data_IF_521998150534
#
_entry.id   IF_521998150534
#
_cell.length_a   1.000
_cell.length_b   1.000
_cell.length_c   1.000
_cell.angle_alpha   90.00
_cell.angle_beta   90.00
_cell.angle_gamma   90.00
#
_symmetry.space_group_name_H-M   'P 1'
#
loop_
_entity.id
_entity.type
_entity.pdbx_description
1 polymer ?
#
# COMPACT_ATOMS: atom_id res chain seq x y z
N UNK A 1 6.74 -24.47 -5.27
CA UNK A 1 5.31 -23.88 -4.77
C UNK A 1 6.10 -22.65 -4.12
N UNK A 2 5.81 -21.10 -4.55
CA UNK A 2 6.29 -20.50 -3.51
C UNK A 2 5.75 -20.11 -2.27
N UNK A 3 6.97 -20.20 -1.24
CA UNK A 3 6.36 -20.19 0.29
C UNK A 3 6.18 -18.66 0.36
N UNK A 4 4.73 -18.43 0.76
CA UNK A 4 4.16 -17.02 0.32
C UNK A 4 5.18 -16.55 2.17
N UNK A 5 5.86 -15.03 1.47
CA UNK A 5 7.00 -14.69 2.43
C UNK A 5 5.95 -14.02 3.55
N UNK A 6 4.86 -13.59 3.35
CA UNK A 6 3.77 -13.28 4.62
C UNK A 6 4.02 -13.49 5.61
N UNK A 7 4.15 -14.83 5.93
CA UNK A 7 4.21 -15.44 7.44
C UNK A 7 5.57 -15.15 8.22
N UNK A 8 6.48 -14.24 7.63
CA UNK A 8 7.81 -13.86 8.81
C UNK A 8 7.45 -11.95 8.40
N UNK A 9 6.36 -11.37 7.46
CA UNK A 9 6.44 -10.16 7.97
C UNK A 9 5.94 -10.16 9.53
N UNK A 10 6.43 -8.73 9.89
CA UNK A 10 5.86 -8.23 11.22
C UNK A 10 4.25 -8.14 11.19
N UNK A 11 3.33 -7.97 12.21
CA UNK A 11 2.24 -7.78 12.19
C UNK A 11 1.98 -6.70 11.22
N UNK A 12 2.12 -5.91 11.02
CA UNK A 12 2.01 -4.17 10.67
C UNK A 12 2.51 -4.48 9.08
N UNK A 13 3.65 -4.99 8.59
CA UNK A 13 3.50 -5.10 7.19
C UNK A 13 2.77 -6.23 7.08
N UNK A 14 2.27 -7.25 7.49
CA UNK A 14 1.02 -8.36 7.06
C UNK A 14 0.10 -7.57 6.67
N UNK A 15 -0.40 -6.51 7.72
CA UNK A 15 -1.42 -5.59 8.10
C UNK A 15 -1.45 -4.73 6.33
N UNK A 16 -0.24 -4.37 5.96
CA UNK A 16 -0.21 -2.89 5.15
C UNK A 16 -0.10 -3.99 3.89
N UNK A 17 0.11 -5.23 3.48
CA UNK A 17 -0.13 -6.05 2.02
C UNK A 17 -1.40 -6.08 2.47
N UNK A 18 -2.57 -6.46 3.08
CA UNK A 18 -3.94 -6.90 3.19
C UNK A 18 -4.66 -5.55 2.81
N UNK A 19 -3.99 -4.82 3.24
CA UNK A 19 -4.44 -3.28 3.32
C UNK A 19 -4.80 -2.88 1.26
N UNK A 20 -2.99 -2.87 0.93
CA UNK A 20 -2.66 -2.50 -0.29
C UNK A 20 -4.13 -3.34 -1.70
N UNK A 21 -4.04 -4.49 -1.09
CA UNK A 21 -4.87 -5.34 -1.77
C UNK A 21 -5.99 -5.52 -2.04
N UNK A 22 -6.84 -4.60 -1.11
CA UNK A 22 -7.88 -4.39 -0.53
C UNK A 22 -8.51 -3.25 -1.42
N UNK A 23 -7.49 -2.53 -1.39
CA UNK A 23 -7.05 -0.80 -2.35
C UNK A 23 -7.37 -1.32 -3.44
N UNK A 24 -6.88 -2.18 -4.41
CA UNK A 24 -6.53 -2.49 -5.22
C UNK A 24 -7.85 -3.07 -5.77
N UNK A 25 -8.45 -3.67 -5.16
CA UNK A 25 -9.45 -4.85 -5.75
C UNK A 25 -10.93 -3.65 -5.45
N UNK A 26 -10.72 -2.45 -5.20
CA UNK A 26 -12.11 -1.20 -4.57
C UNK A 26 -11.45 -0.70 -6.18
N UNK A 27 -10.26 -0.75 -6.82
CA UNK A 27 -10.37 -0.22 -7.80
C UNK A 27 -9.11 1.00 -7.55
N UNK A 28 -8.47 1.58 -6.16
CA UNK A 28 -7.85 1.92 -6.22
C UNK A 28 -5.97 1.97 -6.68
N UNK A 29 -5.91 3.18 -7.44
CA UNK A 29 -4.36 2.95 -7.90
C UNK A 29 -3.34 3.20 -6.01
N UNK A 30 -2.47 2.07 -6.12
CA UNK A 30 -1.69 2.34 -4.55
C UNK A 30 -0.46 3.02 -5.40
N UNK A 31 0.44 4.16 -5.20
CA UNK A 31 1.46 4.76 -5.37
C UNK A 31 2.28 5.04 -4.10
N UNK A 32 3.81 4.87 -4.59
CA UNK A 32 4.39 5.49 -3.44
C UNK A 32 4.92 7.04 -3.12
N UNK A 33 4.71 7.87 -2.15
CA UNK A 33 5.24 9.34 -2.43
C UNK A 33 5.77 9.64 -2.80
N UNK A 34 7.22 9.23 -3.54
CA UNK A 34 7.98 9.91 -3.98
C UNK A 34 7.87 10.24 -5.62
N UNK A 35 6.94 9.40 -6.28
CA UNK A 35 6.22 9.40 -7.49
C UNK A 35 4.88 9.18 -7.52
N UNK A 36 4.28 10.30 -6.70
CA UNK A 36 2.80 10.42 -6.72
C UNK A 36 2.35 11.11 -8.07
N UNK A 37 1.30 10.45 -9.10
CA UNK A 37 1.00 11.26 -10.08
C UNK A 37 -0.65 10.69 -9.23
N UNK A 38 -1.72 12.26 -8.77
CA UNK A 38 -2.93 12.24 -8.50
C UNK A 38 -3.77 11.85 -9.53
N UNK A 39 -3.72 11.77 -10.95
CA UNK A 39 -4.41 12.27 -12.01
C UNK A 39 -4.05 10.02 -12.28
N UNK A 40 -3.26 9.69 -11.89
CA UNK A 40 -2.88 8.30 -12.44
C UNK A 40 -4.94 7.36 -12.45
N UNK A 41 -5.85 7.91 -11.41
CA UNK A 41 -6.89 7.13 -11.68
C UNK A 41 -7.71 8.17 -10.59
N UNK A 42 -9.36 7.74 -10.71
CA UNK A 42 -10.34 8.40 -9.71
C UNK A 42 -10.16 8.12 -8.39
N UNK A 43 -9.46 7.10 -7.77
CA UNK A 43 -9.15 6.85 -6.44
C UNK A 43 -7.37 6.76 -6.70
N UNK A 44 -6.80 7.15 -6.15
CA UNK A 44 -5.36 7.20 -5.44
C UNK A 44 -4.75 6.76 -4.54
N UNK A 45 -4.21 5.87 -3.99
CA UNK A 45 -3.89 5.85 -2.34
C UNK A 45 -2.60 6.19 -2.48
N UNK A 46 -1.80 6.27 -1.66
CA UNK A 46 -0.20 7.30 -0.86
C UNK A 46 0.17 6.56 -0.15
N UNK A 47 1.20 5.49 -0.58
CA UNK A 47 1.85 4.91 1.09
C UNK A 47 2.85 5.77 1.50
N UNK A 48 3.32 5.35 2.57
CA UNK A 48 5.16 6.22 3.25
C UNK A 48 4.33 7.62 3.36
N UNK A 49 3.53 8.14 3.83
CA UNK A 49 3.11 9.59 4.48
C UNK A 49 4.02 10.07 5.92
N UNK A 50 5.25 10.67 5.33
CA UNK A 50 5.75 11.00 6.80
C UNK A 50 5.00 12.21 7.28
N UNK A 51 4.62 12.23 8.17
CA UNK A 51 3.89 13.00 8.96
C UNK A 51 5.02 13.57 10.19
N UNK A 52 5.01 15.38 9.95
CA UNK A 52 6.27 15.69 10.85
C UNK A 52 5.61 15.37 12.66
N UNK A 53 4.32 14.92 12.72
CA UNK A 53 4.15 13.99 14.16
C UNK A 53 4.76 12.60 14.46
N UNK A 54 5.81 12.42 14.76
CA UNK A 54 6.51 11.42 15.69
C UNK A 54 5.93 11.60 17.12
#
# INVERSE_FOLDING_TARGET
>A
MASDGHDRLLPEQRARVRIDAMLTAAGWVVQDYKSVNLYAGTGVAVRELVTDAG
#
